data_IF_950660027670
#
_entry.id   IF_950660027670
#
_cell.length_a   1.000
_cell.length_b   1.000
_cell.length_c   1.000
_cell.angle_alpha   90.00
_cell.angle_beta   90.00
_cell.angle_gamma   90.00
#
_symmetry.space_group_name_H-M   'P 1'
#
loop_
_entity.id
_entity.type
_entity.pdbx_description
1 polymer ?
#
# COMPACT_ATOMS: atom_id res chain seq x y z
N UNK A 1 -6.43 24.49 -42.70
CA UNK A 1 -5.62 23.91 -42.47
C UNK A 1 -4.88 24.44 -41.24
N UNK A 2 -5.49 24.48 -39.95
CA UNK A 2 -4.54 25.21 -38.68
C UNK A 2 -4.74 24.38 -37.52
N UNK A 3 -3.39 23.85 -37.16
CA UNK A 3 -3.18 22.98 -36.22
C UNK A 3 -2.87 23.76 -35.02
N UNK A 4 -3.81 22.79 -33.78
CA UNK A 4 -3.76 23.86 -32.58
C UNK A 4 -2.16 23.18 -32.00
N UNK A 5 -1.75 24.63 -31.05
CA UNK A 5 -0.64 25.10 -30.14
C UNK A 5 -1.05 24.32 -28.92
N UNK A 6 -0.41 23.43 -28.96
CA UNK A 6 -0.68 22.95 -27.46
C UNK A 6 0.38 23.16 -26.57
N UNK A 7 0.06 24.37 -25.43
CA UNK A 7 0.88 25.09 -24.80
C UNK A 7 0.97 24.02 -23.35
N UNK A 8 2.32 23.56 -23.48
CA UNK A 8 2.76 22.51 -22.04
C UNK A 8 2.74 23.63 -21.03
N UNK A 9 1.82 24.04 -20.05
CA UNK A 9 1.48 24.42 -18.64
C UNK A 9 2.42 23.60 -17.80
N UNK A 10 3.40 24.72 -17.09
CA UNK A 10 5.02 24.41 -16.38
C UNK A 10 4.76 24.04 -14.81
N UNK A 11 3.39 23.23 -14.82
CA UNK A 11 3.22 23.85 -13.06
C UNK A 11 3.00 21.78 -12.36
N UNK A 12 3.93 21.35 -13.53
CA UNK A 12 3.68 19.70 -13.15
C UNK A 12 4.73 19.49 -11.85
N UNK A 13 5.43 19.95 -11.59
CA UNK A 13 6.72 19.46 -11.23
C UNK A 13 6.38 19.43 -9.51
N UNK A 14 5.45 19.77 -8.98
CA UNK A 14 5.18 19.66 -7.67
C UNK A 14 4.50 18.32 -6.95
N UNK A 15 4.10 17.34 -8.38
CA UNK A 15 3.34 15.93 -7.73
C UNK A 15 4.42 14.48 -8.04
N UNK A 16 5.71 15.17 -8.25
CA UNK A 16 6.70 13.86 -8.59
C UNK A 16 6.86 13.15 -7.18
N UNK A 17 6.37 13.21 -6.23
CA UNK A 17 6.31 13.03 -4.85
C UNK A 17 5.21 11.97 -4.73
N UNK A 18 4.23 11.64 -5.16
CA UNK A 18 2.76 10.63 -4.95
C UNK A 18 2.69 9.70 -5.94
N UNK A 19 2.89 9.32 -7.01
CA UNK A 19 2.91 8.01 -7.66
C UNK A 19 3.95 6.87 -7.45
N UNK A 20 3.17 6.22 -6.05
CA UNK A 20 3.74 5.08 -5.61
C UNK A 20 2.38 4.05 -6.40
N UNK A 21 2.97 3.26 -7.06
CA UNK A 21 1.85 1.75 -7.95
C UNK A 21 2.70 1.01 -7.18
N UNK A 22 1.43 0.16 -6.72
CA UNK A 22 1.91 -1.32 -6.17
C UNK A 22 1.76 -2.27 -7.41
N UNK A 23 2.39 -3.42 -7.77
CA UNK A 23 1.75 -4.35 -8.82
C UNK A 23 1.90 -5.42 -7.95
N UNK A 24 1.36 -6.03 -7.42
CA UNK A 24 1.24 -7.93 -7.12
C UNK A 24 1.60 -8.49 -8.34
N UNK A 25 3.04 -8.63 -8.46
CA UNK A 25 3.21 -9.92 -9.94
C UNK A 25 3.37 -11.33 -9.37
N UNK A 26 2.62 -12.06 -9.57
CA UNK A 26 2.16 -13.61 -9.80
C UNK A 26 3.23 -13.87 -10.61
N UNK A 27 4.43 -14.24 -10.75
CA UNK A 27 5.69 -14.97 -11.35
C UNK A 27 5.05 -16.50 -10.87
N UNK A 28 4.15 -17.05 -11.86
CA UNK A 28 4.57 -18.58 -11.88
C UNK A 28 5.65 -19.17 -13.00
N UNK A 29 6.77 -19.95 -12.31
CA UNK A 29 7.64 -20.35 -13.05
C UNK A 29 8.79 -21.15 -12.22
N UNK A 30 8.90 -22.27 -12.52
CA UNK A 30 9.90 -22.94 -11.61
C UNK A 30 11.30 -22.98 -11.88
N UNK A 31 11.93 -22.29 -11.17
CA UNK A 31 13.10 -22.28 -11.32
C UNK A 31 14.48 -21.72 -9.98
N UNK A 32 14.71 -23.21 -9.63
CA UNK A 32 15.79 -22.40 -7.86
C UNK A 32 16.71 -21.83 -8.97
N UNK A 33 16.96 -20.39 -8.66
CA UNK A 33 17.77 -19.73 -9.24
C UNK A 33 18.14 -19.53 -7.86
N UNK A 34 19.57 -19.50 -7.38
CA UNK A 34 20.46 -19.12 -6.24
C UNK A 34 21.49 -18.12 -7.58
N UNK A 35 20.64 -16.61 -6.60
CA UNK A 35 21.11 -15.68 -7.06
C UNK A 35 22.51 -15.32 -6.51
N UNK A 36 24.02 -15.54 -6.98
CA UNK A 36 24.84 -14.87 -7.18
C UNK A 36 25.08 -13.46 -7.51
N UNK A 37 24.27 -12.28 -7.57
CA UNK A 37 24.08 -11.15 -7.84
C UNK A 37 25.94 -10.58 -7.75
N UNK A 38 26.96 -10.62 -8.10
CA UNK A 38 28.54 -10.21 -7.64
C UNK A 38 28.99 -9.17 -6.71
N UNK A 39 28.03 -9.10 -5.58
CA UNK A 39 28.14 -8.48 -4.49
C UNK A 39 27.72 -9.47 -3.24
N UNK A 40 28.72 -9.38 -2.02
CA UNK A 40 28.92 -9.82 -1.02
C UNK A 40 26.99 -9.21 -0.12
N UNK A 41 26.62 -10.45 -0.51
CA UNK A 41 25.00 -10.01 -0.06
C UNK A 41 25.16 -10.35 1.77
N UNK A 42 25.35 -9.75 2.88
CA UNK A 42 25.19 -9.84 4.18
C UNK A 42 24.12 -10.23 4.60
N UNK A 43 23.53 -11.53 4.89
CA UNK A 43 22.02 -11.86 5.46
C UNK A 43 22.39 -11.25 6.74
N UNK A 44 21.44 -10.18 7.24
CA UNK A 44 21.42 -9.68 8.41
C UNK A 44 20.98 -10.63 9.31
N UNK A 45 21.79 -11.57 9.77
CA UNK A 45 20.83 -12.94 11.06
C UNK A 45 21.70 -11.77 12.47
N UNK A 46 20.99 -10.90 12.79
CA UNK A 46 21.21 -10.09 13.63
C UNK A 46 20.59 -8.59 13.92
N UNK A 47 20.08 -8.00 14.40
CA UNK A 47 20.09 -8.39 15.93
C UNK A 47 19.03 -9.10 16.33
N UNK A 48 18.89 -9.35 17.96
CA UNK A 48 18.13 -10.19 18.35
C UNK A 48 16.80 -9.10 18.65
N UNK A 49 15.51 -9.94 17.57
CA UNK A 49 14.19 -9.22 17.88
C UNK A 49 13.62 -10.73 18.81
N UNK A 50 14.28 -10.61 19.95
CA UNK A 50 13.67 -11.86 20.80
C UNK A 50 12.14 -11.46 21.12
N UNK A 51 11.22 -12.18 20.34
CA UNK A 51 10.29 -12.61 20.90
C UNK A 51 9.12 -12.89 19.78
N UNK A 52 9.13 -13.93 19.54
CA UNK A 52 8.33 -14.67 18.11
C UNK A 52 9.23 -14.39 17.04
N UNK A 53 8.74 -15.46 15.94
CA UNK A 53 9.85 -15.95 14.29
C UNK A 53 9.99 -14.60 13.79
N UNK A 54 11.01 -13.77 13.56
CA UNK A 54 11.17 -12.79 12.57
C UNK A 54 10.41 -13.40 11.37
N UNK A 55 9.69 -11.94 11.19
CA UNK A 55 8.86 -12.23 9.85
C UNK A 55 9.83 -11.84 8.62
N UNK A 56 10.56 -10.50 9.02
CA UNK A 56 11.46 -10.09 7.86
C UNK A 56 12.40 -10.78 7.93
N UNK A 57 13.41 -11.56 6.84
CA UNK A 57 14.63 -11.69 6.70
C UNK A 57 15.13 -10.58 5.00
N UNK A 58 16.19 -9.32 6.20
CA UNK A 58 16.78 -8.52 5.56
C UNK A 58 18.03 -8.93 4.71
N UNK A 59 18.28 -8.76 3.51
CA UNK A 59 19.21 -8.88 3.24
C UNK A 59 19.58 -7.35 2.39
N UNK A 60 21.04 -6.94 2.91
CA UNK A 60 21.78 -5.36 2.25
C UNK A 60 22.95 -5.55 1.81
N UNK A 61 23.77 -4.74 1.24
CA UNK A 61 24.90 -4.74 1.44
C UNK A 61 25.87 -4.15 2.51
N UNK A 62 25.25 -2.79 2.90
CA UNK A 62 26.01 -2.32 3.89
C UNK A 62 24.19 -2.09 4.84
N UNK A 63 24.19 -1.65 5.96
CA UNK A 63 22.88 -1.54 7.03
C UNK A 63 22.70 -0.18 6.70
N UNK A 64 21.43 0.09 6.49
CA UNK A 64 20.78 1.47 6.69
C UNK A 64 21.01 2.42 7.57
N UNK A 65 21.19 3.40 7.65
CA UNK A 65 21.15 4.83 8.30
C UNK A 65 19.97 4.43 9.44
N UNK A 66 19.93 4.42 10.50
CA UNK A 66 18.37 4.53 11.66
C UNK A 66 17.97 2.85 11.56
N UNK A 67 18.74 2.18 10.92
CA UNK A 67 18.17 0.51 10.71
C UNK A 67 17.12 0.08 11.95
N UNK A 68 18.04 0.07 13.18
CA UNK A 68 17.03 0.12 14.64
C UNK A 68 15.62 0.42 14.38
N UNK A 69 15.62 1.62 14.11
CA UNK A 69 14.57 2.53 14.24
C UNK A 69 13.56 1.60 13.33
N UNK A 70 14.27 1.76 11.84
CA UNK A 70 13.03 0.60 10.80
C UNK A 70 12.41 -0.61 11.70
N UNK A 71 13.53 -1.29 12.16
CA UNK A 71 13.14 -2.09 12.65
C UNK A 71 11.87 -2.47 13.94
N UNK A 72 11.93 -1.79 14.37
CA UNK A 72 11.19 -1.02 15.63
C UNK A 72 9.67 -1.05 15.32
N UNK A 73 9.77 0.07 14.15
CA UNK A 73 8.73 0.07 13.16
C UNK A 73 7.85 -1.23 12.63
N UNK A 74 8.53 -1.79 12.12
CA UNK A 74 8.26 -3.06 11.47
C UNK A 74 7.63 -4.08 12.47
N UNK A 75 8.19 -3.88 13.40
CA UNK A 75 8.00 -5.01 14.64
C UNK A 75 6.07 -5.35 14.97
N UNK A 76 5.83 -3.74 15.01
CA UNK A 76 4.57 -3.76 15.38
C UNK A 76 3.43 -3.75 14.20
N UNK A 77 3.73 -4.08 12.76
CA UNK A 77 3.16 -3.62 12.18
C UNK A 77 2.00 -4.59 12.00
N UNK A 78 2.34 -5.76 12.03
CA UNK A 78 1.29 -7.02 12.22
C UNK A 78 0.02 -7.04 13.12
N UNK A 79 1.00 -6.55 14.13
CA UNK A 79 0.00 -6.02 15.99
C UNK A 79 -0.94 -5.11 15.22
N UNK A 80 -0.57 -4.22 14.45
CA UNK A 80 -1.44 -3.18 13.97
C UNK A 80 -2.66 -3.40 13.29
N UNK A 81 -2.01 -4.20 12.40
CA UNK A 81 -3.41 -4.79 11.12
C UNK A 81 -4.22 -5.77 11.67
N UNK A 82 -3.53 -6.75 12.65
CA UNK A 82 -4.34 -7.65 13.67
C UNK A 82 -5.52 -7.00 13.86
N UNK A 83 -5.76 -5.09 14.60
CA UNK A 83 -6.38 -4.88 15.15
C UNK A 83 -7.58 -4.45 13.72
N UNK A 84 -7.01 -4.06 13.01
CA UNK A 84 -7.45 -3.45 11.70
C UNK A 84 -8.49 -4.70 11.18
N UNK A 85 -7.90 -5.78 10.99
CA UNK A 85 -8.69 -7.01 10.34
C UNK A 85 -9.45 -7.68 11.43
N UNK A 86 -9.65 -6.87 12.88
CA UNK A 86 -10.44 -7.86 13.84
C UNK A 86 -10.28 -9.22 14.17
N UNK A 87 -9.20 -9.61 13.60
CA UNK A 87 -8.36 -11.06 13.93
C UNK A 87 -6.65 -11.25 13.61
N UNK A 88 -5.98 -12.27 14.00
CA UNK A 88 -5.01 -11.73 13.74
C UNK A 88 -4.25 -12.08 12.59
N UNK A 89 -3.08 -10.79 12.01
CA UNK A 89 -2.88 -11.20 10.76
C UNK A 89 -1.66 -12.40 10.75
N UNK A 90 -1.34 -13.11 9.42
CA UNK A 90 -1.01 -14.50 9.59
C UNK A 90 0.57 -13.62 9.06
N UNK A 91 1.72 -13.97 9.95
CA UNK A 91 2.92 -13.84 9.76
C UNK A 91 3.44 -14.65 8.91
N UNK A 92 4.49 -14.91 8.14
CA UNK A 92 5.42 -15.53 7.56
C UNK A 92 6.55 -15.15 7.45
N UNK A 93 7.75 -15.54 6.65
CA UNK A 93 8.89 -15.28 6.49
C UNK A 93 8.96 -14.82 5.21
N UNK A 94 9.00 -13.03 5.28
CA UNK A 94 9.07 -12.53 3.99
C UNK A 94 10.83 -12.06 3.51
N UNK A 95 11.29 -12.43 2.27
CA UNK A 95 12.12 -11.51 2.03
C UNK A 95 12.52 -10.20 1.81
N UNK A 96 13.37 -9.05 2.16
CA UNK A 96 13.48 -8.17 2.06
C UNK A 96 14.81 -7.88 1.13
N UNK A 97 14.83 -7.26 0.04
CA UNK A 97 16.29 -6.97 -0.51
C UNK A 97 16.72 -5.38 -0.43
N UNK A 98 17.43 -5.23 0.05
CA UNK A 98 17.53 -3.75 0.54
C UNK A 98 18.77 -3.24 -0.49
N UNK A 99 18.76 -2.31 -1.83
CA UNK A 99 19.92 -1.77 -2.47
C UNK A 99 20.22 -0.63 -2.37
N UNK A 100 21.39 -1.04 -2.46
CA UNK A 100 22.27 1.12 -1.72
C UNK A 100 22.18 1.75 -2.70
N UNK A 101 21.87 1.47 -4.03
CA UNK A 101 21.40 2.67 -4.78
C UNK A 101 20.42 1.96 -5.67
N UNK A 102 19.79 2.83 -6.63
CA UNK A 102 18.79 2.82 -7.91
C UNK A 102 19.39 2.16 -9.13
N UNK A 103 20.57 2.50 -9.31
CA UNK A 103 21.27 1.58 -10.45
C UNK A 103 21.12 0.64 -10.30
N UNK A 104 21.84 -0.58 -8.75
CA UNK A 104 21.50 -1.84 -9.09
C UNK A 104 20.49 -2.16 -8.40
N UNK A 105 19.43 -1.56 -8.20
CA UNK A 105 17.98 -2.27 -8.18
C UNK A 105 17.52 -1.73 -9.61
N UNK A 106 17.57 -1.01 -10.60
CA UNK A 106 17.12 -1.00 -11.91
C UNK A 106 17.86 -1.86 -12.66
N UNK A 107 19.19 -2.46 -12.42
CA UNK A 107 19.25 -3.88 -12.90
C UNK A 107 19.28 -5.00 -12.38
N UNK A 108 18.54 -4.93 -11.42
CA UNK A 108 18.15 -6.01 -10.78
C UNK A 108 16.40 -6.27 -11.34
N UNK A 109 15.77 -5.41 -11.61
CA UNK A 109 14.40 -6.09 -12.07
C UNK A 109 14.46 -5.71 -13.47
N UNK A 110 15.62 -5.14 -13.99
CA UNK A 110 16.31 -5.76 -15.84
C UNK A 110 15.78 -7.14 -16.16
N UNK A 111 17.03 -7.31 -15.17
CA UNK A 111 17.77 -8.91 -15.43
C UNK A 111 16.50 -10.25 -14.84
N UNK A 112 16.12 -9.90 -14.09
CA UNK A 112 14.57 -10.95 -13.25
C UNK A 112 13.11 -10.93 -13.12
N UNK A 113 12.99 -9.01 -13.17
CA UNK A 113 11.47 -8.70 -13.31
C UNK A 113 11.34 -7.63 -14.71
N UNK A 114 11.82 -7.91 -15.67
CA UNK A 114 11.65 -6.79 -17.31
C UNK A 114 10.46 -6.14 -17.10
N UNK A 115 9.38 -6.61 -16.90
CA UNK A 115 8.31 -6.49 -16.99
C UNK A 115 7.59 -5.35 -15.53
N UNK A 116 8.49 -5.26 -14.67
CA UNK A 116 7.86 -4.52 -13.59
C UNK A 116 7.78 -3.22 -13.57
N UNK A 117 7.17 -2.82 -13.05
CA UNK A 117 7.41 -0.60 -12.62
C UNK A 117 8.62 -0.21 -12.34
N UNK A 118 9.46 0.67 -12.83
CA UNK A 118 10.57 1.30 -12.12
C UNK A 118 10.45 1.94 -11.08
N UNK A 119 10.25 1.68 -9.90
CA UNK A 119 9.60 2.26 -8.62
C UNK A 119 11.06 1.91 -7.59
N UNK A 120 10.71 2.93 -6.46
CA UNK A 120 11.90 2.85 -5.58
C UNK A 120 11.62 1.62 -4.62
N UNK A 121 10.22 1.26 -4.39
CA UNK A 121 10.01 -0.46 -3.62
C UNK A 121 8.98 -1.02 -5.07
N UNK A 122 9.28 -2.77 -4.35
CA UNK A 122 7.92 -3.31 -4.85
C UNK A 122 7.69 -4.70 -4.24
N UNK A 123 6.93 -4.89 -3.90
CA UNK A 123 6.13 -6.48 -3.42
C UNK A 123 6.14 -7.15 -4.01
N UNK A 124 6.38 -8.55 -4.33
CA UNK A 124 6.58 -9.78 -5.34
C UNK A 124 6.30 -11.05 -4.45
N UNK A 125 5.55 -12.07 -5.30
CA UNK A 125 5.37 -13.41 -4.73
C UNK A 125 6.61 -14.13 -5.88
N UNK A 126 7.10 -14.63 -5.25
CA UNK A 126 8.46 -15.67 -6.41
C UNK A 126 8.81 -16.97 -6.38
N UNK A 127 7.85 -17.81 -6.56
CA UNK A 127 7.84 -19.56 -6.23
C UNK A 127 7.14 -19.65 -5.16
N UNK A 128 6.23 -18.72 -5.03
CA UNK A 128 5.28 -18.80 -3.46
C UNK A 128 5.91 -18.51 -2.42
N UNK A 129 7.11 -17.66 -2.69
CA UNK A 129 7.89 -16.93 -1.32
C UNK A 129 7.70 -15.18 -1.72
N UNK A 130 7.17 -15.02 -0.43
CA UNK A 130 6.74 -13.19 -0.62
C UNK A 130 8.17 -12.35 -0.65
N UNK A 131 8.44 -11.52 -1.23
CA UNK A 131 9.44 -10.52 -1.12
C UNK A 131 9.62 -8.99 -1.07
N UNK A 132 10.10 -8.37 -0.49
CA UNK A 132 10.22 -6.95 -0.78
C UNK A 132 11.62 -6.52 -1.55
N UNK A 133 11.48 -5.91 -2.64
CA UNK A 133 12.80 -4.90 -3.32
C UNK A 133 12.37 -3.79 -2.98
N UNK A 134 13.57 -3.10 -2.54
CA UNK A 134 13.77 -1.63 -2.03
C UNK A 134 14.86 -1.01 -2.26
N UNK A 135 14.66 0.14 -2.83
CA UNK A 135 16.23 1.54 -3.06
C UNK A 135 16.24 1.63 -1.45
N UNK A 136 17.49 1.87 -1.03
CA UNK A 136 17.88 2.35 -0.07
C UNK A 136 18.02 4.39 0.02
N UNK A 137 17.04 4.66 0.71
CA UNK A 137 17.01 6.34 0.15
C UNK A 137 16.54 7.16 1.89
N UNK A 138 16.01 8.07 1.65
CA UNK A 138 15.27 9.52 2.96
C UNK A 138 13.67 8.34 2.75
N UNK A 139 13.37 7.98 2.00
CA UNK A 139 11.71 7.64 2.51
C UNK A 139 11.95 5.87 2.52
N UNK A 140 13.29 5.26 3.21
CA UNK A 140 13.01 3.88 3.23
C UNK A 140 12.04 3.13 4.04
N UNK A 141 11.96 3.86 5.26
CA UNK A 141 11.13 3.56 6.16
C UNK A 141 9.75 3.16 5.83
N UNK A 142 9.27 4.65 5.15
CA UNK A 142 7.64 4.97 4.13
C UNK A 142 7.69 3.17 3.27
N UNK A 143 8.40 3.48 2.00
CA UNK A 143 8.38 2.43 1.67
C UNK A 143 8.15 0.78 2.02
N UNK A 144 9.28 0.39 2.98
CA UNK A 144 8.99 -0.80 3.78
C UNK A 144 7.58 -0.71 4.55
N UNK A 145 7.37 0.23 4.87
CA UNK A 145 5.77 -0.17 5.43
C UNK A 145 4.91 -0.46 4.97
N UNK A 146 4.78 0.52 3.16
CA UNK A 146 3.73 0.77 2.27
C UNK A 146 3.75 -1.19 2.33
N UNK A 147 5.37 -2.07 1.42
CA UNK A 147 4.93 -2.86 1.15
C UNK A 147 5.15 -4.31 1.73
N UNK A 148 5.50 -3.88 3.02
CA UNK A 148 5.07 -4.53 4.34
C UNK A 148 3.83 -4.99 4.37
N UNK A 149 2.90 -3.96 4.54
CA UNK A 149 1.83 -4.08 4.52
C UNK A 149 0.92 -4.95 3.19
N UNK A 150 1.53 -4.34 2.01
CA UNK A 150 1.00 -5.57 1.12
C UNK A 150 1.54 -6.87 1.25
N UNK A 151 2.78 -7.54 2.01
CA UNK A 151 3.27 -9.08 2.32
C UNK A 151 1.67 -9.45 3.43
N UNK A 152 1.94 -8.60 4.25
CA UNK A 152 0.64 -9.23 5.49
C UNK A 152 -0.60 -9.15 4.47
N UNK A 153 -0.78 -8.08 4.03
CA UNK A 153 -2.30 -8.40 3.27
C UNK A 153 -2.50 -9.95 2.58
N UNK A 154 -1.40 -9.96 1.39
CA UNK A 154 -1.39 -10.78 0.60
C UNK A 154 -1.01 -12.13 1.47
N UNK A 155 -0.97 -12.85 2.81
CA UNK A 155 -0.57 -13.40 3.86
C UNK A 155 -1.76 -14.00 4.06
N UNK A 156 -2.48 -12.86 4.83
CA UNK A 156 -3.37 -13.01 5.54
C UNK A 156 -5.03 -13.36 4.71
N UNK A 157 -4.83 -12.92 3.88
CA UNK A 157 -5.97 -13.28 2.53
C UNK A 157 -5.89 -14.04 1.41
N UNK A 158 -5.04 -15.39 2.04
CA UNK A 158 -4.51 -15.81 0.72
C UNK A 158 -5.50 -16.17 -0.55
N UNK A 159 -6.41 -16.75 0.19
CA UNK A 159 -7.76 -17.76 -1.06
C UNK A 159 -8.66 -16.66 -1.12
N UNK A 160 -8.68 -15.29 -1.39
CA UNK A 160 -9.01 -14.40 -1.79
C UNK A 160 -8.82 -12.97 -1.96
N UNK A 161 -8.41 -11.98 -2.88
CA UNK A 161 -7.74 -11.07 -3.53
C UNK A 161 -8.24 -9.68 -2.34
N UNK A 162 -7.68 -9.24 -1.74
CA UNK A 162 -8.37 -8.12 -1.02
C UNK A 162 -8.36 -7.05 -2.02
N UNK A 163 -9.34 -6.33 -2.29
CA UNK A 163 -9.85 -5.21 -3.18
C UNK A 163 -8.77 -4.07 -3.35
N UNK A 164 -8.61 -4.08 -4.18
CA UNK A 164 -6.95 -2.96 -4.75
C UNK A 164 -7.04 -1.79 -3.93
N UNK A 165 -8.29 -0.82 -4.10
CA UNK A 165 -8.51 0.22 -3.05
C UNK A 165 -8.33 0.27 -1.46
N UNK A 166 -8.27 -0.76 -0.83
CA UNK A 166 -7.95 -1.66 -0.22
C UNK A 166 -7.06 -2.11 0.63
N UNK A 167 -6.33 -2.91 -0.04
CA UNK A 167 -5.02 -3.15 -0.30
C UNK A 167 -3.88 -1.56 -0.52
N UNK A 168 -4.14 -1.14 -1.21
CA UNK A 168 -3.03 0.81 -1.29
C UNK A 168 -3.77 1.40 -0.32
N UNK A 169 -4.90 1.35 -0.02
CA UNK A 169 -5.43 2.66 1.39
C UNK A 169 -4.89 2.12 2.69
N UNK A 170 -4.71 0.82 2.77
CA UNK A 170 -4.13 0.25 3.89
C UNK A 170 -2.59 0.46 4.03
N UNK A 171 -2.08 0.44 3.06
CA UNK A 171 -0.35 -0.01 2.21
C UNK A 171 -0.29 1.90 2.96
N UNK A 172 -0.84 2.95 2.42
CA UNK A 172 -0.67 3.99 2.63
C UNK A 172 -0.87 4.90 3.75
N UNK A 173 -1.96 4.27 4.68
CA UNK A 173 -2.29 4.35 5.99
C UNK A 173 -0.75 4.23 6.73
N UNK A 174 -0.39 2.73 6.73
CA UNK A 174 0.29 2.56 7.34
C UNK A 174 2.12 3.48 7.62
N UNK A 175 2.41 4.05 6.23
CA UNK A 175 4.07 4.87 5.76
C UNK A 175 4.03 5.84 6.78
N UNK A 176 3.21 6.30 7.16
CA UNK A 176 3.49 7.69 7.94
C UNK A 176 2.22 8.50 9.28
N UNK A 177 2.59 9.36 10.09
CA UNK A 177 2.04 9.63 10.32
C UNK A 177 1.00 10.59 10.32
N UNK A 178 -0.30 10.57 11.15
CA UNK A 178 -1.49 11.12 10.44
C UNK A 178 -1.45 12.71 10.11
N UNK A 179 -1.12 13.17 10.97
CA UNK A 179 -0.50 14.62 10.53
C UNK A 179 -0.04 14.70 9.01
N UNK A 180 1.07 14.49 8.47
CA UNK A 180 2.14 13.96 7.82
C UNK A 180 0.61 13.65 6.58
N UNK A 181 0.38 12.86 6.63
CA UNK A 181 -0.78 11.42 5.86
C UNK A 181 -1.77 12.60 5.33
N UNK A 182 -2.32 13.65 5.89
CA UNK A 182 -3.35 14.01 6.33
C UNK A 182 -2.83 15.19 5.50
N UNK A 183 -2.10 16.12 5.51
CA UNK A 183 -0.97 17.51 4.90
C UNK A 183 -1.23 17.02 3.16
N UNK A 184 -0.68 15.56 2.97
CA UNK A 184 -0.81 15.57 1.50
C UNK A 184 -1.81 15.11 0.69
N UNK A 185 -2.82 13.98 1.71
CA UNK A 185 -3.91 13.59 0.78
C UNK A 185 -4.96 14.60 0.77
N UNK A 186 -5.18 14.93 2.15
CA UNK A 186 -6.28 15.94 2.41
C UNK A 186 -6.48 16.81 1.57
N UNK A 187 -5.60 17.83 1.44
CA UNK A 187 -5.12 18.81 0.64
C UNK A 187 -5.00 18.67 -0.88
N UNK A 188 -5.07 17.27 -1.40
CA UNK A 188 -5.13 17.21 -3.01
C UNK A 188 -6.74 16.68 -2.77
N UNK A 189 -7.45 15.91 -1.75
CA UNK A 189 -8.83 15.87 -1.86
C UNK A 189 -9.54 17.13 -1.71
N UNK A 190 -9.21 18.35 -0.69
CA UNK A 190 -10.14 19.67 -0.55
C UNK A 190 -9.92 19.65 -1.99
N UNK A 191 -9.00 20.10 -2.71
CA UNK A 191 -8.79 20.69 -3.72
C UNK A 191 -10.02 20.27 -4.90
N UNK A 192 -10.24 18.68 -4.78
CA UNK A 192 -11.21 18.12 -5.71
C UNK A 192 -12.42 18.17 -5.40
N UNK A 193 -12.73 18.63 -3.88
CA UNK A 193 -14.27 18.78 -3.55
C UNK A 193 -14.66 20.37 -4.02
N UNK A 194 -13.53 21.50 -4.13
CA UNK A 194 -13.65 23.06 -4.87
C UNK A 194 -14.63 23.52 -4.07
N UNK A 195 -14.72 23.49 -2.56
CA UNK A 195 -15.85 23.78 -1.68
C UNK A 195 -17.35 23.26 -2.29
N UNK A 196 -17.51 21.90 -2.46
CA UNK A 196 -18.81 21.58 -3.07
C UNK A 196 -18.74 20.45 -1.29
N UNK A 197 -20.14 20.78 -0.84
CA UNK A 197 -20.23 20.34 0.33
C UNK A 197 -21.22 19.41 0.63
N UNK A 198 -22.14 19.16 -0.50
CA UNK A 198 -23.51 18.22 -0.34
C UNK A 198 -23.29 17.17 -1.43
N UNK A 199 -22.56 17.11 -2.39
CA UNK A 199 -22.09 15.70 -3.35
C UNK A 199 -21.07 15.38 -3.14
N UNK A 200 -20.81 13.85 -3.33
CA UNK A 200 -19.44 13.41 -2.82
C UNK A 200 -19.05 13.34 -4.19
N UNK A 201 -17.69 13.72 -4.92
CA UNK A 201 -17.75 13.71 -6.27
C UNK A 201 -17.59 12.44 -6.53
N UNK A 202 -17.69 11.64 -8.06
CA UNK A 202 -17.91 10.60 -8.56
C UNK A 202 -16.50 9.59 -8.39
N UNK A 203 -14.87 10.47 -8.75
CA UNK A 203 -14.20 9.65 -8.53
C UNK A 203 -13.36 9.08 -7.07
N UNK A 204 -13.61 10.14 -6.84
CA UNK A 204 -13.69 9.89 -4.77
C UNK A 204 -14.23 8.95 -4.62
N UNK A 205 -15.40 8.77 -4.93
CA UNK A 205 -17.03 7.67 -4.67
C UNK A 205 -15.99 5.97 -3.99
N UNK A 206 -16.17 5.37 -2.81
CA UNK A 206 -15.92 3.92 -2.82
C UNK A 206 -16.80 3.36 -4.28
N UNK A 207 -17.75 3.45 -4.15
CA UNK A 207 -18.18 2.87 -5.85
C UNK A 207 -17.15 2.56 -6.69
N UNK A 208 -16.38 4.22 -7.30
CA UNK A 208 -15.79 4.28 -8.14
C UNK A 208 -14.35 3.38 -8.32
N UNK A 209 -14.05 3.53 -6.87
CA UNK A 209 -12.97 2.95 -6.11
C UNK A 209 -12.73 1.32 -6.58
N UNK A 210 -13.52 1.01 -6.18
CA UNK A 210 -14.08 -0.37 -6.21
C UNK A 210 -14.13 -1.20 -7.89
N UNK A 211 -14.38 -0.30 -9.08
CA UNK A 211 -14.26 -0.56 -10.18
C UNK A 211 -12.68 -0.52 -10.57
N UNK A 212 -11.94 -0.23 -10.20
CA UNK A 212 -10.26 -0.24 -10.24
C UNK A 212 -9.71 -1.37 -10.05
N UNK A 213 -9.26 -2.39 -11.15
CA UNK A 213 -8.93 -3.52 -10.83
C UNK A 213 -7.00 -3.85 -11.08
N UNK A 214 -6.61 -2.94 -11.61
CA UNK A 214 -5.17 -2.51 -11.60
C UNK A 214 -4.74 -0.93 -11.38
N UNK A 215 -3.79 -1.28 -11.07
CA UNK A 215 -2.38 -0.05 -10.28
C UNK A 215 -2.41 0.55 -11.40
N UNK A 216 -2.26 0.12 -12.77
CA UNK A 216 -1.97 0.71 -13.83
C UNK A 216 -2.92 1.79 -14.41
N UNK A 217 -4.26 1.53 -13.89
CA UNK A 217 -5.17 2.47 -13.50
C UNK A 217 -5.44 3.75 -12.75
N UNK A 218 -4.57 3.34 -11.74
CA UNK A 218 -5.06 3.95 -10.35
C UNK A 218 -4.26 5.48 -10.78
N UNK A 219 -4.54 6.61 -10.46
CA UNK A 219 -3.63 7.99 -10.29
C UNK A 219 -3.66 8.52 -8.60
N UNK A 220 -3.09 9.59 -8.14
CA UNK A 220 -2.29 10.42 -7.55
C UNK A 220 -4.06 10.43 -6.50
N UNK A 221 -5.12 10.68 -6.92
CA UNK A 221 -6.47 10.95 -6.43
C UNK A 221 -7.05 9.54 -5.82
N UNK A 222 -6.37 8.24 -6.59
CA UNK A 222 -7.30 7.11 -6.60
C UNK A 222 -6.60 6.58 -4.67
N UNK A 223 -5.22 6.58 -4.83
CA UNK A 223 -4.23 6.68 -3.94
C UNK A 223 -5.24 7.23 -2.01
N UNK A 224 -5.20 8.88 -2.66
CA UNK A 224 -5.25 9.68 -1.36
C UNK A 224 -6.85 8.87 -1.25
N UNK A 225 -7.73 9.08 -2.02
CA UNK A 225 -9.13 8.53 -1.90
C UNK A 225 -9.44 6.99 -0.90
N UNK A 226 -8.51 5.87 -1.61
CA UNK A 226 -8.21 4.55 -0.56
C UNK A 226 -7.81 5.22 0.22
N UNK A 227 -6.81 6.14 0.92
CA UNK A 227 -6.16 6.55 2.31
C UNK A 227 -7.38 6.74 3.29
N UNK A 228 -8.37 7.46 2.17
CA UNK A 228 -9.62 8.68 3.09
C UNK A 228 -10.20 7.33 3.66
N UNK A 229 -11.01 6.63 2.58
CA UNK A 229 -11.73 5.48 2.80
C UNK A 229 -11.12 4.53 4.12
N UNK A 230 -9.98 3.99 3.77
CA UNK A 230 -9.81 3.14 5.02
C UNK A 230 -9.42 3.84 6.65
N UNK A 231 -8.93 5.29 6.59
CA UNK A 231 -9.12 6.23 7.87
C UNK A 231 -10.09 6.25 8.25
N UNK A 232 -11.68 6.53 7.43
CA UNK A 232 -13.31 7.05 7.50
C UNK A 232 -13.67 5.77 8.46
N UNK A 233 -13.59 4.48 7.71
CA UNK A 233 -13.88 3.15 8.18
C UNK A 233 -13.61 2.64 9.16
N UNK A 234 -11.66 3.06 9.60
CA UNK A 234 -10.96 2.78 10.49
C UNK A 234 -11.87 3.91 11.85
N UNK A 235 -11.87 4.73 11.55
CA UNK A 235 -12.35 5.72 13.25
C UNK A 235 -13.29 4.93 14.18
N UNK A 236 -14.10 4.28 13.44
CA UNK A 236 -15.11 4.26 14.99
C UNK A 236 -15.86 5.15 14.74
N UNK A 237 -15.77 6.27 14.60
CA UNK A 237 -16.57 7.28 14.98
C UNK A 237 -17.98 6.95 13.62
N UNK A 238 -18.10 6.83 12.90
CA UNK A 238 -19.12 7.18 11.87
C UNK A 238 -20.10 5.92 11.28
N UNK A 239 -19.70 4.89 12.68
CA UNK A 239 -21.04 3.84 12.59
C UNK A 239 -20.59 2.79 11.46
N UNK A 240 -19.37 2.62 11.21
CA UNK A 240 -19.04 2.39 9.60
C UNK A 240 -18.29 1.03 9.85
N UNK A 241 -17.76 0.69 10.94
CA UNK A 241 -16.48 0.12 11.55
C UNK A 241 -16.73 -1.43 11.62
N UNK A 242 -18.48 -1.72 12.18
CA UNK A 242 -18.74 -3.13 11.98
C UNK A 242 -19.00 -3.74 10.57
N UNK A 243 -19.63 -3.13 9.91
CA UNK A 243 -19.96 -3.18 8.01
C UNK A 243 -18.86 -3.53 7.40
N UNK A 244 -17.38 -2.71 7.84
CA UNK A 244 -15.64 -3.23 7.51
C UNK A 244 -14.96 -4.33 8.22
N UNK A 245 -15.31 -4.96 9.63
CA UNK A 245 -15.07 -6.02 10.18
C UNK A 245 -15.95 -7.26 9.55
N UNK A 246 -16.62 -7.35 9.36
CA UNK A 246 -17.93 -8.58 8.40
C UNK A 246 -17.25 -8.34 7.35
N UNK A 247 -17.14 -7.50 6.44
CA UNK A 247 -16.81 -7.50 5.07
C UNK A 247 -15.03 -8.15 5.22
N UNK A 248 -14.77 -7.97 6.40
CA UNK A 248 -13.21 -8.49 6.16
C UNK A 248 -13.23 -9.79 6.22
N UNK A 249 -14.30 -10.43 7.41
CA UNK A 249 -14.10 -11.66 7.73
C UNK A 249 -15.12 -12.88 6.60
N UNK A 250 -15.60 -11.60 5.36
CA UNK A 250 -16.04 -12.42 4.33
C UNK A 250 -15.15 -12.39 3.40
N UNK A 251 -14.17 -11.76 3.33
CA UNK A 251 -12.93 -11.78 2.58
C UNK A 251 -12.61 -13.09 2.71
N UNK A 252 -11.58 -13.32 4.42
CA UNK A 252 -11.43 -13.52 4.93
C UNK A 252 -11.19 -15.51 4.77
N UNK A 253 -12.45 -15.48 4.76
CA UNK A 253 -13.40 -16.75 4.52
C UNK A 253 -13.77 -17.33 3.09
N UNK A 254 -13.42 -16.83 2.10
CA UNK A 254 -13.09 -17.11 1.11
C UNK A 254 -14.65 -16.79 0.32
N UNK A 255 -15.37 -16.06 0.96
CA UNK A 255 -16.84 -15.70 0.42
C UNK A 255 -16.66 -14.73 -0.70
N UNK A 256 -17.93 -14.85 -1.58
CA UNK A 256 -18.10 -13.53 -2.17
C UNK A 256 -18.61 -12.14 -1.51
N UNK A 257 -17.65 -11.55 -0.99
CA UNK A 257 -17.75 -10.17 0.17
C UNK A 257 -19.23 -8.94 -0.67
N UNK A 258 -18.88 -9.44 -2.06
CA UNK A 258 -19.60 -8.30 -2.80
C UNK A 258 -18.89 -6.69 -2.85
N UNK A 259 -19.87 -5.62 -2.77
CA UNK A 259 -19.13 -4.67 -3.10
C UNK A 259 -19.23 -4.14 -1.47
N UNK A 260 -18.60 -3.49 -0.86
CA UNK A 260 -18.76 -2.71 0.57
C UNK A 260 -19.55 -1.26 0.71
N UNK A 261 -19.40 -0.88 -0.62
CA UNK A 261 -20.34 0.26 -0.76
C UNK A 261 -21.62 0.09 -0.52
N UNK A 262 -22.17 -0.92 -1.38
CA UNK A 262 -23.12 -1.51 -1.45
C UNK A 262 -24.28 -2.07 0.36
N UNK A 263 -22.85 -2.36 0.98
CA UNK A 263 -23.33 -3.30 2.49
C UNK A 263 -23.66 -1.47 3.49
N UNK A 264 -22.72 -0.34 2.79
CA UNK A 264 -22.49 0.76 3.49
C UNK A 264 -24.07 0.85 3.55
N UNK A 265 -24.16 1.33 1.74
CA UNK A 265 -25.78 1.83 1.68
C UNK A 265 -26.94 0.93 2.31
N UNK A 266 -26.95 -0.05 2.49
CA UNK A 266 -27.94 -0.92 3.37
C UNK A 266 -27.89 -0.89 4.77
N UNK A 267 -26.61 -0.73 5.50
CA UNK A 267 -26.52 -0.51 7.02
C UNK A 267 -26.36 1.34 7.40
N UNK A 268 -25.62 1.87 6.72
CA UNK A 268 -25.43 3.07 6.94
C UNK A 268 -25.98 3.97 5.53
N UNK A 269 -26.96 4.53 5.52
CA UNK A 269 -27.66 4.99 4.17
C UNK A 269 -26.84 6.26 3.88
N UNK A 270 -26.08 7.13 4.74
CA UNK A 270 -25.90 8.35 4.66
C UNK A 270 -24.23 8.46 5.38
N UNK A 271 -23.58 7.12 4.85
CA UNK A 271 -22.25 6.58 4.75
C UNK A 271 -21.32 8.16 4.15
N UNK A 272 -21.76 8.20 2.66
CA UNK A 272 -21.33 9.38 1.95
C UNK A 272 -21.23 10.31 2.75
N UNK A 273 -22.23 10.90 3.32
CA UNK A 273 -22.53 12.59 3.37
C UNK A 273 -21.76 12.00 4.66
N UNK A 274 -21.30 11.17 5.47
CA UNK A 274 -20.44 11.23 6.54
C UNK A 274 -19.19 11.40 6.27
N UNK A 275 -18.84 10.61 4.80
CA UNK A 275 -17.50 10.74 4.45
C UNK A 275 -16.94 11.86 4.56
N UNK A 276 -17.78 13.09 3.88
CA UNK A 276 -17.61 14.26 3.42
C UNK A 276 -17.64 15.06 4.50
N UNK A 277 -18.50 15.00 5.26
CA UNK A 277 -17.86 15.52 6.48
C UNK A 277 -16.24 14.94 7.44
N UNK A 278 -16.36 13.79 7.17
CA UNK A 278 -14.84 13.44 7.24
C UNK A 278 -13.47 14.17 6.85
N UNK A 279 -13.90 14.23 5.37
CA UNK A 279 -12.99 14.79 4.73
C UNK A 279 -12.74 16.50 4.75
N UNK A 280 -13.52 16.87 5.49
CA UNK A 280 -13.87 18.69 6.00
C UNK A 280 -13.12 18.64 7.10
N UNK A 281 -12.81 17.70 7.69
CA UNK A 281 -12.11 17.69 8.97
C UNK A 281 -10.77 17.37 9.18
N UNK A 282 -10.34 16.96 8.11
CA UNK A 282 -8.51 15.91 7.90
C UNK A 282 -7.76 17.27 7.45
#
# INVERSE_FOLDING_TARGET
MVSPVITTDSNFDHYRHISRRTVVLRVIGGGSLLFAVGGNWVSATEPSLTAGKQWLQFHYTAAPRGFEHILSELKQLPQRLSEIYGSPAIVRAVNVLIFSDRQQYITHLEKTLPQAPRRNSLFIVRSGRPTILVVQGKALLQDLMHEAVHSLNHLTFRNTSMPLWMDEGLAEWAEDSVEKQSRVHGKSLQQLLGGQRMLLPEPISLAALEKIKSTTRADAVDYAASWAWCRFLLSGKYGCRGVWNRYLQDIRGGQQAGRLSHRLALTVPDYEQRFLRFLTSI
#
